data_IF_573879645189
#
_entry.id   IF_573879645189
#
_cell.length_a   1.000
_cell.length_b   1.000
_cell.length_c   1.000
_cell.angle_alpha   90.00
_cell.angle_beta   90.00
_cell.angle_gamma   90.00
#
_symmetry.space_group_name_H-M   'P 1'
#
loop_
_entity.id
_entity.type
_entity.pdbx_description
1 polymer ?
#
# COMPACT_ATOMS: atom_id res chain seq x y z
N UNK A 1 -6.20 6.49 -27.99
CA UNK A 1 -6.16 5.54 -26.87
C UNK A 1 -5.73 6.49 -25.87
N UNK A 2 -7.08 7.35 -25.38
CA UNK A 2 -6.90 8.21 -23.76
C UNK A 2 -7.20 7.31 -22.49
N UNK A 3 -6.24 6.32 -22.09
CA UNK A 3 -6.60 5.63 -20.91
C UNK A 3 -5.70 6.94 -20.24
N UNK A 4 -6.42 8.34 -19.55
CA UNK A 4 -6.17 8.84 -19.04
C UNK A 4 -6.61 8.08 -17.76
N UNK A 5 -6.31 6.82 -17.22
CA UNK A 5 -7.23 6.51 -16.04
C UNK A 5 -6.87 7.54 -14.74
N UNK A 6 -8.17 7.51 -14.38
CA UNK A 6 -8.60 8.83 -13.72
C UNK A 6 -8.55 7.91 -12.40
N UNK A 7 -7.43 8.37 -11.70
CA UNK A 7 -7.03 8.26 -10.13
C UNK A 7 -8.50 8.11 -9.26
N UNK A 8 -9.28 7.76 -9.23
CA UNK A 8 -10.52 7.89 -8.62
C UNK A 8 -9.78 8.21 -6.95
N UNK A 9 -9.56 9.30 -6.61
CA UNK A 9 -8.81 10.01 -5.22
C UNK A 9 -9.96 9.93 -4.28
N UNK A 10 -9.82 8.64 -3.96
CA UNK A 10 -10.81 8.08 -2.81
C UNK A 10 -10.67 8.49 -1.48
N UNK A 11 -11.36 9.05 -0.39
CA UNK A 11 -11.19 9.36 1.16
C UNK A 11 -9.92 10.71 0.94
N UNK A 12 -11.00 11.87 1.24
CA UNK A 12 -10.50 13.32 1.74
C UNK A 12 -9.91 12.65 3.46
N UNK A 13 -8.96 11.84 3.16
CA UNK A 13 -8.34 11.31 4.70
C UNK A 13 -7.80 12.73 5.87
N UNK A 14 -8.18 12.75 6.42
CA UNK A 14 -7.84 13.95 7.32
C UNK A 14 -6.20 14.37 7.07
N UNK A 15 -5.63 15.12 7.06
CA UNK A 15 -4.09 15.30 6.99
C UNK A 15 -3.50 14.71 8.40
N UNK A 16 -4.01 14.48 9.21
CA UNK A 16 -3.53 13.77 10.88
C UNK A 16 -3.62 12.64 10.75
N UNK A 17 -4.78 11.71 9.76
CA UNK A 17 -4.69 10.50 9.67
C UNK A 17 -3.85 9.96 9.28
N UNK A 18 -2.69 8.51 9.92
CA UNK A 18 -1.87 7.76 9.28
C UNK A 18 -2.18 6.97 8.40
N UNK A 19 -1.70 6.73 7.90
CA UNK A 19 -2.56 5.72 6.50
C UNK A 19 -2.30 4.31 7.00
N UNK A 20 -3.32 3.47 6.36
CA UNK A 20 -3.79 2.27 7.07
C UNK A 20 -2.88 1.45 5.57
N UNK A 21 -1.86 0.76 6.76
CA UNK A 21 -0.82 0.18 5.52
C UNK A 21 -1.71 -1.55 6.19
N UNK A 22 -1.45 -2.44 5.07
CA UNK A 22 -1.57 -4.24 4.99
C UNK A 22 -0.15 -4.83 4.31
N UNK A 23 0.01 -5.47 4.90
CA UNK A 23 1.13 -6.47 4.83
C UNK A 23 0.64 -7.98 4.66
N UNK A 24 1.03 -8.46 2.98
CA UNK A 24 0.47 -9.65 2.72
C UNK A 24 1.52 -10.24 2.22
N UNK A 25 1.81 -11.83 2.74
CA UNK A 25 3.14 -12.35 2.40
C UNK A 25 2.48 -13.06 1.14
N UNK A 26 3.24 -12.99 -0.07
CA UNK A 26 2.85 -13.53 -1.31
C UNK A 26 3.67 -14.66 -1.94
N UNK A 27 4.86 -15.09 -0.64
CA UNK A 27 5.26 -16.15 -0.98
C UNK A 27 6.09 -16.26 0.50
N UNK A 28 7.25 -17.61 0.83
CA UNK A 28 7.93 -17.78 1.88
C UNK A 28 8.37 -16.44 2.50
N UNK A 29 9.56 -16.05 1.44
CA UNK A 29 10.54 -15.28 1.29
C UNK A 29 10.20 -13.80 0.52
N UNK A 30 8.76 -13.47 0.43
CA UNK A 30 8.31 -12.30 -0.01
C UNK A 30 6.67 -11.89 0.70
N UNK A 31 7.20 -10.48 1.34
CA UNK A 31 6.18 -9.93 1.97
C UNK A 31 6.09 -8.53 0.78
N UNK A 32 4.82 -7.90 0.84
CA UNK A 32 4.48 -6.85 -0.04
C UNK A 32 3.32 -6.17 0.67
N UNK A 33 3.44 -4.87 0.76
CA UNK A 33 2.95 -3.60 1.35
C UNK A 33 1.88 -2.68 0.69
N UNK A 34 0.85 -2.47 1.14
CA UNK A 34 -0.19 -1.83 0.21
C UNK A 34 -0.75 -0.59 1.50
N UNK A 35 -1.43 0.36 0.89
CA UNK A 35 -2.33 1.66 1.57
C UNK A 35 -3.45 0.64 1.15
N UNK A 36 -4.26 1.20 2.34
CA UNK A 36 -5.90 0.99 1.79
C UNK A 36 -6.59 1.75 0.90
N UNK A 37 -7.04 1.22 -0.14
CA UNK A 37 -7.68 1.84 -1.13
C UNK A 37 -6.96 2.33 -2.22
N UNK A 38 -5.63 1.40 -2.13
CA UNK A 38 -4.58 1.53 -3.07
C UNK A 38 -4.13 0.41 -3.45
N UNK A 39 -5.69 -0.08 -4.81
CA UNK A 39 -4.99 -1.60 -4.91
C UNK A 39 -4.14 -1.21 -6.32
N UNK A 40 -3.96 -0.65 -6.80
CA UNK A 40 -2.84 -0.37 -8.15
C UNK A 40 -1.42 -0.13 -8.19
N UNK A 41 -0.90 -0.18 -6.40
CA UNK A 41 0.05 -0.15 -6.60
C UNK A 41 1.12 -0.82 -4.91
N UNK A 42 2.11 -0.24 -4.95
CA UNK A 42 3.11 -1.30 -3.63
C UNK A 42 4.01 -0.53 -3.12
N UNK A 43 4.13 -0.51 -2.11
CA UNK A 43 5.36 0.14 -1.28
C UNK A 43 6.56 -0.53 -2.04
N UNK A 44 7.37 0.03 -2.47
CA UNK A 44 8.82 -0.94 -2.38
C UNK A 44 9.49 -0.31 -1.33
N UNK A 45 10.24 -1.35 -0.64
CA UNK A 45 10.76 -1.18 0.33
C UNK A 45 12.26 -1.82 0.19
N UNK A 46 13.50 -1.64 0.87
CA UNK A 46 14.73 -2.55 0.66
C UNK A 46 14.58 -3.25 1.71
N UNK A 47 13.81 -3.27 2.94
CA UNK A 47 14.11 -3.88 4.22
C UNK A 47 12.59 -4.47 4.44
N UNK A 48 12.60 -5.42 4.97
CA UNK A 48 11.53 -6.06 5.80
C UNK A 48 12.00 -6.58 7.16
N UNK A 49 11.80 -6.63 8.44
CA UNK A 49 11.58 -7.00 9.60
C UNK A 49 10.79 -7.53 10.43
N UNK A 50 10.60 -8.80 10.91
CA UNK A 50 10.35 -9.67 11.62
C UNK A 50 9.84 -8.89 12.43
N UNK A 51 8.38 -8.43 13.43
CA UNK A 51 7.48 -7.77 14.22
C UNK A 51 7.86 -8.48 15.98
N UNK A 52 9.11 -8.27 16.18
CA UNK A 52 9.41 -8.66 17.75
C UNK A 52 8.04 -7.99 19.32
N UNK A 53 7.71 -8.46 19.63
CA UNK A 53 6.39 -8.60 20.64
C UNK A 53 6.61 -8.50 21.71
#
# INVERSE_FOLDING_TARGET
>A
MSTGDRIERGAEESADARPIVAASRCSPDRTVFAEQGNTDAWIATDLTVDLER
#
